data_IF_093353829133
#
_entry.id   IF_093353829133
#
_cell.length_a   1.000
_cell.length_b   1.000
_cell.length_c   1.000
_cell.angle_alpha   90.00
_cell.angle_beta   90.00
_cell.angle_gamma   90.00
#
_symmetry.space_group_name_H-M   'P 1'
#
loop_
_entity.id
_entity.type
_entity.pdbx_description
1 polymer ?
#
# COMPACT_ATOMS: atom_id res chain seq x y z
N UNK A 1 2.33 -18.35 14.08
CA UNK A 1 3.21 -18.17 12.89
C UNK A 1 3.42 -17.14 12.36
N UNK A 2 4.35 -16.72 12.08
CA UNK A 2 4.39 -15.74 11.08
C UNK A 2 3.74 -15.66 9.97
N UNK A 3 3.22 -14.47 9.37
CA UNK A 3 2.63 -14.73 8.44
C UNK A 3 3.34 -14.93 6.92
N UNK A 4 3.79 -15.92 6.45
CA UNK A 4 4.65 -15.65 5.29
C UNK A 4 4.26 -15.21 4.26
N UNK A 5 3.11 -14.32 3.77
CA UNK A 5 3.15 -13.24 2.66
C UNK A 5 3.78 -12.24 3.19
N UNK A 6 3.65 -12.02 4.52
CA UNK A 6 4.04 -10.30 5.28
C UNK A 6 5.42 -10.37 5.27
N UNK A 7 6.00 -11.73 5.74
CA UNK A 7 7.46 -11.94 6.05
C UNK A 7 7.96 -11.74 4.58
N UNK A 8 7.44 -12.15 3.54
CA UNK A 8 8.18 -12.24 2.17
C UNK A 8 8.12 -11.01 1.52
N UNK A 9 7.28 -10.13 1.42
CA UNK A 9 7.36 -8.65 1.48
C UNK A 9 8.20 -7.76 2.43
N UNK A 10 8.68 -8.09 3.48
CA UNK A 10 9.27 -7.32 4.61
C UNK A 10 10.51 -7.70 4.11
N UNK A 11 11.16 -9.14 3.62
CA UNK A 11 12.69 -9.53 2.80
C UNK A 11 12.32 -8.51 2.04
N UNK A 12 11.94 -8.64 0.85
CA UNK A 12 11.68 -7.64 -0.29
C UNK A 12 11.89 -6.76 0.20
N UNK A 13 11.34 -5.73 1.10
CA UNK A 13 11.59 -4.03 1.72
C UNK A 13 13.36 -4.15 1.95
N UNK A 14 13.52 -5.27 2.62
CA UNK A 14 15.44 -5.39 2.99
C UNK A 14 15.96 -5.52 2.16
N UNK A 15 15.88 -6.04 0.94
CA UNK A 15 16.75 -6.33 0.06
C UNK A 15 16.91 -5.20 -0.90
N UNK A 16 16.11 -4.12 -0.99
CA UNK A 16 16.17 -3.32 -2.21
C UNK A 16 16.78 -1.99 -1.62
N UNK A 17 16.55 -1.50 -0.03
CA UNK A 17 17.87 -0.61 0.54
C UNK A 17 16.79 0.61 0.47
N UNK A 18 15.75 1.11 0.26
CA UNK A 18 14.50 1.87 0.26
C UNK A 18 15.20 3.24 1.12
N UNK A 19 15.88 4.00 0.58
CA UNK A 19 15.84 5.31 1.25
C UNK A 19 14.46 6.29 0.83
N UNK A 20 14.17 6.23 2.37
CA UNK A 20 12.67 7.04 2.52
C UNK A 20 12.94 8.56 2.80
N UNK A 21 14.31 8.40 2.97
CA UNK A 21 14.48 10.30 3.34
C UNK A 21 14.49 10.86 2.57
N UNK A 22 14.72 10.85 0.98
CA UNK A 22 14.58 11.95 0.08
C UNK A 22 13.03 12.20 -0.97
N UNK A 23 12.98 13.15 -1.06
CA UNK A 23 11.71 13.89 -1.36
C UNK A 23 11.11 13.06 -2.98
N UNK A 24 11.52 12.34 -3.61
CA UNK A 24 11.30 11.60 -4.13
C UNK A 24 11.08 9.79 -4.55
N UNK A 25 11.08 9.58 -3.11
CA UNK A 25 11.65 7.91 -3.10
C UNK A 25 9.95 7.14 -3.04
N UNK A 26 8.77 7.89 -3.25
CA UNK A 26 7.73 7.29 -3.51
C UNK A 26 7.24 7.29 -4.84
N UNK A 27 7.98 7.57 -5.58
CA UNK A 27 7.41 7.94 -7.41
C UNK A 27 8.60 6.67 -8.07
N UNK A 28 9.60 5.94 -7.27
CA UNK A 28 10.61 5.37 -8.34
C UNK A 28 10.87 4.13 -7.55
N UNK A 29 9.56 3.77 -6.72
CA UNK A 29 9.76 1.93 -5.99
C UNK A 29 9.88 0.77 -6.88
N UNK A 30 10.63 -0.01 -6.84
CA UNK A 30 10.34 -1.98 -7.19
C UNK A 30 9.03 -2.07 -7.15
N UNK A 31 8.33 -3.10 -7.99
CA UNK A 31 7.10 -3.21 -8.05
C UNK A 31 7.50 -4.91 -6.70
N UNK A 32 6.59 -5.48 -6.25
CA UNK A 32 6.78 -6.47 -4.84
C UNK A 32 6.57 -7.49 -5.69
N UNK A 33 6.86 -8.67 -5.38
CA UNK A 33 6.48 -9.91 -5.50
C UNK A 33 5.17 -10.27 -5.36
N UNK A 34 3.99 -10.63 -6.21
CA UNK A 34 2.69 -11.12 -5.67
C UNK A 34 3.04 -11.87 -4.33
N UNK A 35 2.19 -12.01 -2.82
CA UNK A 35 2.89 -12.92 -2.15
C UNK A 35 1.51 -13.75 -1.78
N UNK A 36 2.32 -14.92 -1.21
CA UNK A 36 1.39 -15.92 -0.88
C UNK A 36 0.61 -15.86 0.04
N UNK A 37 -0.74 -15.63 0.35
CA UNK A 37 -1.54 -15.12 1.64
C UNK A 37 -1.84 -16.27 2.35
N UNK A 38 -2.33 -16.41 3.59
CA UNK A 38 -2.73 -17.52 4.06
C UNK A 38 -4.62 -17.58 3.62
N UNK A 39 -4.82 -18.64 3.30
CA UNK A 39 -6.45 -18.51 3.21
C UNK A 39 -7.35 -18.72 4.46
N UNK A 40 -7.30 -19.13 5.44
CA UNK A 40 -7.27 -19.36 7.07
C UNK A 40 -7.22 -17.84 7.36
N UNK A 41 -6.49 -16.86 7.00
CA UNK A 41 -6.33 -15.58 7.52
C UNK A 41 -6.95 -14.89 6.88
N UNK A 42 -6.73 -13.50 7.81
CA UNK A 42 -7.77 -12.03 7.52
C UNK A 42 -7.39 -10.73 7.68
N UNK A 43 -6.95 -10.24 6.48
CA UNK A 43 -5.88 -8.93 6.59
C UNK A 43 -6.71 -7.87 6.31
N UNK A 44 -6.40 -6.63 7.60
CA UNK A 44 -6.48 -5.46 7.46
C UNK A 44 -5.90 -4.53 7.62
N UNK A 45 -6.37 -3.70 6.90
CA UNK A 45 -5.27 -2.06 6.59
C UNK A 45 -6.00 -0.87 7.44
N UNK A 46 -5.54 -1.01 8.47
CA UNK A 46 -5.66 0.26 9.33
C UNK A 46 -5.25 1.72 8.82
N UNK A 47 -6.41 2.75 8.48
CA UNK A 47 -5.51 3.89 8.12
C UNK A 47 -5.80 4.62 9.63
N UNK A 48 -5.41 5.29 9.62
CA UNK A 48 -5.57 6.72 10.93
C UNK A 48 -5.48 7.94 10.30
N UNK A 49 -6.30 8.51 10.46
CA UNK A 49 -6.45 9.45 9.42
C UNK A 49 -6.93 11.01 10.57
N UNK A 50 -6.64 11.77 9.88
CA UNK A 50 -7.09 13.24 10.86
C UNK A 50 -8.26 13.36 11.39
N UNK A 51 -9.64 12.79 10.67
CA UNK A 51 -11.07 12.56 10.84
C UNK A 51 -11.44 11.36 11.40
N UNK A 52 -10.62 10.31 11.83
CA UNK A 52 -10.84 9.53 12.43
C UNK A 52 -10.53 8.06 12.13
N UNK A 53 -10.59 6.81 12.14
CA UNK A 53 -9.71 5.65 11.97
C UNK A 53 -10.52 4.94 11.52
N UNK A 54 -10.17 4.30 10.38
CA UNK A 54 -10.89 3.57 8.92
C UNK A 54 -10.28 2.00 8.81
N UNK A 55 -11.18 0.69 9.02
CA UNK A 55 -10.55 -0.34 9.05
C UNK A 55 -10.75 -0.97 7.53
N UNK A 56 -10.05 -1.46 6.85
CA UNK A 56 -10.27 -2.17 5.40
C UNK A 56 -9.87 -3.54 5.50
N UNK A 57 -11.19 -4.34 5.51
CA UNK A 57 -10.32 -5.71 5.13
C UNK A 57 -10.04 -5.97 3.74
N UNK A 58 -9.00 -6.68 3.44
CA UNK A 58 -8.18 -7.11 2.30
C UNK A 58 -8.78 -8.12 1.46
N UNK A 59 -8.96 -8.78 0.39
CA UNK A 59 -9.49 -9.73 -0.47
C UNK A 59 -8.19 -10.18 -1.29
N UNK A 60 -7.22 -10.93 -0.65
CA UNK A 60 -6.04 -11.61 -1.64
C UNK A 60 -6.39 -12.73 -2.53
N UNK A 61 -7.78 -13.25 -2.02
CA UNK A 61 -8.56 -14.38 -3.20
C UNK A 61 -9.01 -13.75 -3.92
N UNK A 62 -9.51 -12.42 -4.01
CA UNK A 62 -10.17 -11.90 -5.40
C UNK A 62 -8.80 -11.19 -5.97
N UNK A 63 -7.87 -10.46 -5.39
CA UNK A 63 -6.85 -9.39 -5.94
C UNK A 63 -5.48 -9.57 -5.24
N UNK A 64 -4.93 -10.32 -5.31
CA UNK A 64 -3.79 -11.13 -4.64
C UNK A 64 -2.45 -9.48 -4.62
N UNK A 65 -2.37 -9.67 -6.13
CA UNK A 65 -1.38 -8.51 -6.82
C UNK A 65 -1.79 -7.00 -5.93
N UNK A 66 -2.88 -6.53 -5.90
CA UNK A 66 -3.62 -5.49 -5.19
C UNK A 66 -3.26 -5.59 -3.84
N UNK A 67 -3.45 -6.82 -3.43
CA UNK A 67 -2.90 -7.03 -1.63
C UNK A 67 -1.68 -6.62 -1.06
N UNK A 68 -0.81 -7.54 -2.00
CA UNK A 68 0.69 -7.66 -1.91
C UNK A 68 1.37 -5.76 -2.32
N UNK A 69 0.53 -5.18 -3.22
CA UNK A 69 1.31 -3.95 -3.47
C UNK A 69 0.44 -2.90 -2.40
N UNK A 70 -0.41 -2.82 -1.53
CA UNK A 70 -0.82 -2.32 -0.64
C UNK A 70 0.15 -2.49 0.81
N UNK A 71 0.33 -3.66 0.94
CA UNK A 71 1.05 -4.11 2.03
C UNK A 71 2.34 -4.23 2.35
N UNK A 72 2.68 -3.95 0.84
CA UNK A 72 4.18 -3.60 0.86
C UNK A 72 4.46 -1.68 0.64
N UNK A 73 3.56 -1.39 0.44
CA UNK A 73 3.54 0.34 0.87
C UNK A 73 3.58 1.11 1.58
N UNK A 74 1.85 -0.06 2.58
CA UNK A 74 2.12 0.25 4.07
C UNK A 74 2.92 0.36 4.97
N UNK A 75 4.07 -0.76 5.01
CA UNK A 75 5.18 -1.28 5.32
C UNK A 75 6.24 -0.39 5.33
N UNK A 76 6.44 0.40 4.17
CA UNK A 76 7.53 1.18 4.19
C UNK A 76 6.71 3.12 4.19
N UNK A 77 5.75 3.02 4.92
CA UNK A 77 5.02 4.37 5.45
C UNK A 77 5.33 5.06 4.14
N UNK A 78 4.94 4.50 3.03
CA UNK A 78 4.24 5.12 1.82
C UNK A 78 2.94 5.96 1.69
N UNK A 79 2.52 5.33 2.67
CA UNK A 79 1.40 6.50 2.84
C UNK A 79 0.73 7.43 4.06
N UNK A 80 2.05 8.05 4.91
CA UNK A 80 1.55 8.50 6.20
C UNK A 80 1.85 9.74 5.77
N UNK A 81 1.16 10.74 5.80
CA UNK A 81 0.99 11.94 5.52
C UNK A 81 0.34 12.52 4.57
N UNK A 82 0.29 11.59 3.36
CA UNK A 82 -0.54 11.70 2.13
C UNK A 82 -2.15 12.07 2.27
N UNK A 83 -2.95 13.06 1.43
CA UNK A 83 -4.01 13.55 1.56
C UNK A 83 -4.87 12.91 0.37
N UNK A 84 -6.21 13.11 1.24
CA UNK A 84 -7.12 12.18 0.19
C UNK A 84 -7.60 14.17 -0.75
N UNK A 85 -6.96 13.98 -2.00
CA UNK A 85 -7.29 14.76 -2.82
C UNK A 85 -8.41 15.24 -3.51
N UNK A 86 -9.21 14.43 -3.37
CA UNK A 86 -10.50 14.42 -4.33
C UNK A 86 -11.31 13.65 -3.23
N UNK A 87 -12.22 14.42 -3.04
CA UNK A 87 -13.52 13.81 -2.08
C UNK A 87 -14.98 14.44 -2.90
N UNK A 88 -15.98 13.51 -3.27
CA UNK A 88 -17.06 13.63 -3.66
C UNK A 88 -18.03 13.10 -2.84
N UNK A 89 -18.66 14.48 -2.03
CA UNK A 89 -20.15 13.40 -1.54
C UNK A 89 -21.43 12.72 -2.36
N UNK A 90 -21.18 11.76 -1.33
CA UNK A 90 -21.99 10.46 -1.93
C UNK A 90 -21.52 9.44 -3.54
N UNK A 91 -20.01 9.50 -3.22
CA UNK A 91 -19.33 8.98 -4.20
C UNK A 91 -18.18 7.76 -3.40
N UNK A 92 -17.19 8.82 -3.80
CA UNK A 92 -15.87 8.48 -3.17
C UNK A 92 -15.19 9.61 -2.82
N UNK A 93 -14.22 9.05 -1.61
CA UNK A 93 -12.39 9.84 -1.42
C UNK A 93 -11.72 9.12 -2.18
N UNK A 94 -10.74 9.66 -2.84
CA UNK A 94 -9.24 9.34 -3.39
C UNK A 94 -8.28 9.61 -2.69
N UNK A 95 -7.54 9.06 -2.49
CA UNK A 95 -6.37 9.59 -1.84
C UNK A 95 -4.53 8.55 -2.54
N UNK A 96 -4.10 8.31 -1.73
CA UNK A 96 -2.85 7.66 -2.24
C UNK A 96 -1.90 8.31 -3.34
N UNK A 97 -1.94 9.61 -3.19
CA UNK A 97 -1.03 9.69 -4.73
C UNK A 97 0.14 10.68 -3.61
N UNK A 98 1.14 10.72 -4.24
CA UNK A 98 2.38 10.92 -3.18
C UNK A 98 2.92 12.59 -3.80
N UNK A 99 1.98 12.93 -5.02
CA UNK A 99 2.15 14.39 -5.67
C UNK A 99 1.53 15.12 -5.19
N UNK A 100 0.24 14.57 -4.46
CA UNK A 100 -1.41 15.86 -3.90
C UNK A 100 -1.80 15.79 -4.98
N UNK A 101 -1.45 15.96 -6.61
CA UNK A 101 -2.31 16.56 -7.87
C UNK A 101 -2.89 15.20 -8.49
N UNK A 102 -2.93 14.08 -7.82
CA UNK A 102 -3.91 12.83 -8.25
C UNK A 102 -2.97 12.15 -9.51
N UNK A 103 -2.01 12.53 -9.81
CA UNK A 103 -1.22 11.83 -10.77
C UNK A 103 -0.28 11.05 -10.46
N UNK A 104 0.49 10.81 -9.27
CA UNK A 104 1.48 10.55 -8.95
C UNK A 104 1.12 8.98 -8.49
N UNK A 105 2.07 7.75 -8.30
CA UNK A 105 2.05 6.60 -7.71
C UNK A 105 3.34 6.25 -6.95
N UNK A 106 3.26 5.15 -6.96
CA UNK A 106 4.52 4.44 -6.54
C UNK A 106 5.66 4.20 -7.38
N UNK A 107 5.48 4.37 -8.93
CA UNK A 107 6.85 4.29 -9.44
C UNK A 107 6.65 2.45 -10.53
N UNK A 108 5.84 2.16 -10.40
CA UNK A 108 5.75 0.95 -11.04
C UNK A 108 3.91 0.32 -11.37
N UNK A 109 3.81 -0.41 -12.07
CA UNK A 109 2.29 -0.44 -12.22
C UNK A 109 2.56 -1.95 -12.43
N UNK A 110 1.19 -2.77 -12.63
CA UNK A 110 0.72 -4.42 -12.53
C UNK A 110 -0.30 -4.42 -13.32
N UNK A 111 -0.14 -5.74 -13.67
CA UNK A 111 -2.20 -5.80 -14.17
C UNK A 111 -2.49 -6.33 -12.73
N UNK A 112 -3.99 -6.69 -13.16
CA UNK A 112 -5.12 -7.35 -11.86
C UNK A 112 -5.44 -8.69 -12.62
#
# INVERSE_FOLDING_TARGET
>A
MADTAVSAIDEFIAAQSVDTSGDRWRTRLAQPPQADFDAGSTYHWDLSTNVGDVQIRLMPDVAPMHVSSTVYLTRLGFYDGLIFHRVISGFMAQGGCPLGSGTGGPGYTYGG
#
